data_IF_891010927208
#
_entry.id   IF_891010927208
#
_cell.length_a   1.000
_cell.length_b   1.000
_cell.length_c   1.000
_cell.angle_alpha   90.00
_cell.angle_beta   90.00
_cell.angle_gamma   90.00
#
_symmetry.space_group_name_H-M   'P 1'
#
loop_
_entity.id
_entity.type
_entity.pdbx_description
1 polymer ?
#
# COMPACT_ATOMS: atom_id res chain seq x y z
N UNK A 1 -14.24 -20.75 -5.20
CA UNK A 1 -13.98 -20.34 -4.59
C UNK A 1 -12.71 -19.79 -4.74
N UNK A 2 -12.33 -18.73 -5.85
CA UNK A 2 -11.11 -17.89 -6.37
C UNK A 2 -10.33 -17.86 -4.54
N UNK A 3 -9.35 -18.44 -4.49
CA UNK A 3 -8.51 -18.16 -3.69
C UNK A 3 -7.48 -16.78 -3.72
N UNK A 4 -8.18 -15.73 -4.39
CA UNK A 4 -7.59 -14.32 -4.16
C UNK A 4 -6.43 -14.39 -2.77
N UNK A 5 -5.45 -14.30 -3.56
CA UNK A 5 -3.99 -14.07 -2.08
C UNK A 5 -4.40 -12.52 -2.27
N UNK A 6 -4.91 -12.62 -1.00
CA UNK A 6 -4.83 -11.32 -0.33
C UNK A 6 -3.83 -10.75 1.09
N UNK A 7 -3.35 -9.51 0.20
CA UNK A 7 -2.29 -9.10 0.74
C UNK A 7 -2.69 -7.24 0.73
N UNK A 8 -2.28 -6.64 2.06
CA UNK A 8 -2.38 -5.04 1.54
C UNK A 8 -1.49 -4.57 1.82
N UNK A 9 -1.24 -3.55 0.90
CA UNK A 9 -0.42 -2.57 0.06
C UNK A 9 -0.88 -1.07 0.58
N UNK A 10 -0.37 -0.12 0.96
CA UNK A 10 -1.05 1.15 1.19
C UNK A 10 0.08 2.37 0.77
N UNK A 11 -0.26 3.49 0.17
CA UNK A 11 1.16 4.20 -0.28
C UNK A 11 -0.14 5.70 0.36
N UNK A 12 0.74 6.71 0.42
CA UNK A 12 0.34 7.82 1.31
C UNK A 12 1.22 9.34 1.17
N UNK A 13 0.59 10.00 0.11
CA UNK A 13 1.53 11.07 -0.69
C UNK A 13 1.03 12.23 -0.03
N UNK A 14 1.49 12.91 1.16
CA UNK A 14 1.60 14.16 1.95
C UNK A 14 2.75 15.10 1.54
N UNK A 15 2.37 16.20 1.70
CA UNK A 15 3.36 17.77 1.42
C UNK A 15 4.56 17.37 1.76
N UNK A 16 5.12 16.71 3.00
CA UNK A 16 6.31 16.61 3.43
C UNK A 16 6.73 15.11 2.28
N UNK A 17 6.36 14.28 2.10
CA UNK A 17 6.45 13.07 1.40
C UNK A 17 6.02 11.97 1.17
N UNK A 18 6.40 10.58 0.76
CA UNK A 18 5.82 9.58 0.59
C UNK A 18 5.66 8.32 1.83
N UNK A 19 5.12 7.64 2.00
CA UNK A 19 4.96 6.41 2.68
C UNK A 19 4.87 5.59 2.17
N UNK A 20 5.19 4.20 1.45
CA UNK A 20 4.83 3.18 1.41
C UNK A 20 4.88 1.77 2.61
N UNK A 21 3.97 1.06 2.80
CA UNK A 21 3.91 -0.07 3.31
C UNK A 21 3.37 -1.16 2.70
N UNK A 22 3.52 -2.46 2.81
CA UNK A 22 3.19 -3.01 2.62
C UNK A 22 3.02 -4.60 3.34
N UNK A 23 2.57 -5.72 3.63
CA UNK A 23 2.80 -7.06 4.08
C UNK A 23 3.54 -7.54 3.73
N UNK A 24 4.04 -8.68 4.09
CA UNK A 24 4.79 -9.61 3.92
C UNK A 24 4.57 -10.89 3.97
N UNK A 25 3.16 -10.83 4.47
CA UNK A 25 2.09 -12.89 4.25
C UNK A 25 2.07 -13.25 2.71
N UNK A 26 2.36 -14.04 2.46
CA UNK A 26 1.47 -14.98 1.33
C UNK A 26 1.13 -16.23 2.31
N UNK A 27 -0.44 -16.84 1.63
CA UNK A 27 -1.08 -17.85 1.65
C UNK A 27 -0.92 -19.02 0.21
N UNK A 28 -0.75 -20.37 0.05
CA UNK A 28 -0.67 -21.39 -0.54
C UNK A 28 -2.01 -21.72 -0.40
N UNK A 29 -2.80 -21.84 0.07
CA UNK A 29 -3.87 -22.59 1.18
C UNK A 29 -3.97 -22.29 2.24
N UNK A 30 -4.50 -23.59 3.19
CA UNK A 30 -4.70 -23.46 5.12
C UNK A 30 -3.83 -23.37 5.35
N UNK A 31 -2.56 -23.94 4.96
CA UNK A 31 -1.38 -24.64 6.22
C UNK A 31 -0.58 -23.82 5.63
N UNK A 32 0.00 -23.14 4.08
CA UNK A 32 1.41 -23.09 4.17
C UNK A 32 1.29 -21.22 3.83
N UNK A 33 1.50 -20.86 4.79
CA UNK A 33 2.08 -19.40 5.19
C UNK A 33 3.59 -19.29 4.92
N UNK A 34 3.77 -18.26 4.01
CA UNK A 34 5.72 -18.13 3.74
C UNK A 34 5.18 -16.82 3.66
N UNK A 35 6.53 -15.98 3.48
CA UNK A 35 7.04 -14.76 3.59
C UNK A 35 7.61 -14.13 2.66
N UNK A 36 7.03 -13.26 1.52
CA UNK A 36 7.52 -13.02 0.33
C UNK A 36 7.13 -11.38 0.86
N UNK A 37 8.67 -10.56 -0.10
CA UNK A 37 8.64 -9.35 -0.15
C UNK A 37 8.31 -8.94 -1.01
N UNK A 38 7.00 -8.01 -0.95
CA UNK A 38 5.98 -7.64 -2.02
C UNK A 38 6.54 -5.86 -2.15
N UNK A 39 7.59 -5.45 -1.48
CA UNK A 39 8.27 -3.72 -1.55
C UNK A 39 9.46 -4.02 -1.79
N UNK A 40 9.31 -3.19 -2.97
CA UNK A 40 10.76 -3.57 -3.94
C UNK A 40 11.02 -1.87 -4.03
N UNK A 41 12.50 -1.98 -3.88
CA UNK A 41 12.79 -0.06 -4.68
C UNK A 41 13.80 0.15 -5.40
N UNK A 42 13.75 0.84 -6.55
CA UNK A 42 14.89 1.07 -7.23
C UNK A 42 15.38 2.62 -6.92
N UNK A 43 16.64 2.71 -6.44
CA UNK A 43 16.95 4.05 -6.25
C UNK A 43 18.57 4.29 -6.90
N UNK A 44 18.70 5.55 -7.55
CA UNK A 44 20.52 6.06 -7.87
C UNK A 44 20.30 7.13 -7.17
N UNK A 45 21.39 6.83 -6.21
CA UNK A 45 21.50 8.19 -4.56
C UNK A 45 21.55 9.47 -5.59
N UNK A 46 20.78 10.21 -5.15
CA UNK A 46 20.74 11.97 -5.83
C UNK A 46 20.06 12.04 -6.98
N UNK A 47 19.69 11.12 -7.53
CA UNK A 47 19.24 11.10 -9.09
C UNK A 47 17.21 10.83 -9.08
N UNK A 48 17.08 9.66 -8.42
CA UNK A 48 16.21 9.21 -8.06
C UNK A 48 15.69 8.06 -7.03
N UNK A 49 14.70 8.31 -6.19
CA UNK A 49 13.87 6.78 -5.27
C UNK A 49 12.58 6.50 -5.90
N UNK A 50 12.49 5.13 -6.54
CA UNK A 50 11.20 4.76 -6.93
C UNK A 50 11.13 3.49 -5.74
N UNK A 51 9.61 3.48 -5.40
CA UNK A 51 9.57 2.74 -4.31
C UNK A 51 7.91 1.60 -5.22
N UNK A 52 8.14 0.48 -5.58
CA UNK A 52 6.75 -0.66 -5.83
C UNK A 52 6.24 -1.17 -5.27
N UNK A 53 5.41 -1.34 -4.75
CA UNK A 53 4.66 -2.57 -3.62
C UNK A 53 3.61 -3.05 -5.04
N UNK A 54 3.51 -4.53 -4.70
CA UNK A 54 2.83 -5.39 -5.36
C UNK A 54 1.75 -6.09 -4.35
N UNK A 55 0.05 -6.57 -4.78
CA UNK A 55 -0.92 -7.28 -4.63
C UNK A 55 -1.14 -8.05 -5.54
N UNK A 56 -2.10 -9.09 -5.54
CA UNK A 56 -2.59 -10.34 -5.73
C UNK A 56 -1.52 -11.53 -6.28
N UNK A 57 -1.49 -12.08 -7.45
CA UNK A 57 -0.77 -12.96 -8.08
C UNK A 57 0.92 -12.73 -7.75
N UNK A 58 1.66 -13.92 -6.55
CA UNK A 58 2.67 -13.21 -6.67
C UNK A 58 3.58 -13.76 -7.48
N UNK A 59 3.60 -14.67 -8.42
CA UNK A 59 4.72 -15.37 -9.59
C UNK A 59 4.42 -13.85 -10.68
N UNK A 60 3.40 -13.55 -10.87
CA UNK A 60 2.74 -12.56 -11.89
C UNK A 60 3.77 -11.03 -11.66
N UNK A 61 3.26 -10.87 -10.09
CA UNK A 61 4.31 -9.62 -9.87
C UNK A 61 5.80 -9.80 -9.08
N UNK A 62 6.16 -11.09 -9.16
CA UNK A 62 7.96 -11.61 -9.37
C UNK A 62 8.36 -11.46 -11.20
N UNK A 63 7.62 -11.92 -12.17
CA UNK A 63 7.99 -11.75 -13.29
C UNK A 63 7.99 -10.13 -14.02
N UNK A 64 6.75 -9.01 -13.40
CA UNK A 64 6.90 -8.31 -13.24
C UNK A 64 8.03 -7.24 -12.91
N UNK A 65 8.48 -7.47 -11.54
CA UNK A 65 9.27 -6.84 -11.19
C UNK A 65 11.05 -7.18 -11.35
N UNK A 66 10.90 -8.65 -12.18
CA UNK A 66 12.31 -8.94 -13.12
C UNK A 66 12.27 -8.36 -14.28
N UNK A 67 11.18 -7.94 -14.58
CA UNK A 67 11.41 -7.33 -16.36
C UNK A 67 11.68 -5.80 -16.06
N UNK A 68 10.83 -5.04 -14.74
CA UNK A 68 11.87 -3.71 -15.08
C UNK A 68 13.16 -3.67 -14.55
N UNK A 69 13.77 -4.72 -13.72
CA UNK A 69 15.15 -4.97 -13.42
C UNK A 69 16.02 -4.72 -14.62
N UNK A 70 15.17 -5.83 -15.47
CA UNK A 70 16.30 -6.46 -16.37
C UNK A 70 16.73 -5.10 -17.48
N UNK A 71 15.09 -4.42 -17.96
CA UNK A 71 14.96 -3.45 -18.26
C UNK A 71 13.57 -3.76 -19.60
N UNK A 72 12.86 -3.11 -20.08
CA UNK A 72 12.06 -3.74 -21.89
C UNK A 72 12.49 -2.85 -22.73
N UNK A 73 12.19 -3.67 -23.69
CA UNK A 73 12.72 -3.21 -25.30
C UNK A 73 11.45 -1.70 -25.75
N UNK A 74 11.91 -1.00 -25.80
CA UNK A 74 10.70 0.40 -26.77
C UNK A 74 10.83 -0.38 -27.89
N UNK A 75 9.35 -0.51 -28.37
CA UNK A 75 8.67 -1.32 -29.41
C UNK A 75 8.84 -0.40 -30.39
N UNK A 76 9.36 1.01 -30.15
CA UNK A 76 9.00 1.87 -31.53
C UNK A 76 10.66 2.20 -31.87
N UNK A 77 11.58 1.77 -30.77
CA UNK A 77 13.15 2.44 -31.16
C UNK A 77 14.23 1.50 -31.22
N UNK A 78 13.44 -0.15 -30.10
CA UNK A 78 14.25 -0.91 -29.95
C UNK A 78 15.20 -0.97 -28.44
N UNK A 79 15.47 -0.09 -28.07
CA UNK A 79 16.55 0.47 -27.09
C UNK A 79 15.84 0.05 -25.83
N UNK A 80 16.83 0.22 -24.96
CA UNK A 80 15.97 -0.59 -23.69
C UNK A 80 15.89 0.67 -22.76
N UNK A 81 14.78 0.03 -22.29
CA UNK A 81 14.20 1.23 -20.97
C UNK A 81 14.22 0.30 -19.86
N UNK A 82 15.03 1.24 -18.78
CA UNK A 82 14.79 0.74 -17.45
C UNK A 82 14.19 1.61 -16.12
N UNK A 83 13.54 1.24 -15.19
CA UNK A 83 13.82 2.76 -14.48
C UNK A 83 14.62 3.60 -13.84
N UNK A 84 15.72 2.91 -13.85
CA UNK A 84 16.72 3.93 -13.64
C UNK A 84 17.34 5.03 -14.85
N UNK A 85 16.75 5.31 -16.13
CA UNK A 85 17.00 5.76 -17.22
C UNK A 85 15.71 6.52 -17.26
N UNK A 86 14.34 6.26 -16.81
CA UNK A 86 13.31 7.18 -16.96
C UNK A 86 13.22 8.39 -16.88
N UNK A 87 12.68 9.56 -17.91
CA UNK A 87 13.47 10.74 -17.57
C UNK A 87 12.30 11.38 -16.47
N UNK A 88 11.25 10.99 -16.64
CA UNK A 88 10.37 11.60 -15.46
C UNK A 88 9.30 10.00 -14.90
N UNK A 89 8.70 10.67 -14.00
CA UNK A 89 7.53 9.38 -12.99
C UNK A 89 6.83 8.97 -13.82
N UNK A 90 6.17 9.82 -14.23
CA UNK A 90 4.84 9.41 -15.04
C UNK A 90 5.27 8.20 -16.72
N UNK A 91 6.59 8.46 -16.90
CA UNK A 91 7.24 7.64 -17.85
C UNK A 91 7.38 6.39 -17.64
N UNK A 92 8.34 6.36 -16.32
CA UNK A 92 8.32 5.11 -15.30
C UNK A 92 7.05 4.44 -15.08
N UNK A 93 5.93 5.05 -14.50
CA UNK A 93 4.72 4.34 -14.32
C UNK A 93 3.96 3.81 -15.59
N UNK A 94 4.29 4.46 -16.67
CA UNK A 94 4.00 3.48 -18.52
C UNK A 94 5.16 2.23 -18.31
N UNK A 95 6.88 2.66 -18.05
CA UNK A 95 6.79 1.19 -18.18
C UNK A 95 6.45 0.05 -17.47
N UNK A 96 5.96 0.14 -16.16
CA UNK A 96 5.35 -0.57 -15.11
C UNK A 96 4.03 -1.03 -15.68
N UNK A 97 3.13 -0.30 -16.72
CA UNK A 97 2.32 -0.65 -17.09
C UNK A 97 2.38 -1.42 -18.36
N UNK A 98 3.64 -1.29 -19.01
CA UNK A 98 3.89 -2.11 -20.16
C UNK A 98 4.64 -3.61 -19.89
N UNK A 99 5.33 -3.62 -19.03
CA UNK A 99 5.90 -4.92 -18.09
C UNK A 99 4.32 -5.49 -17.76
N UNK A 100 3.78 -5.09 -16.78
CA UNK A 100 2.48 -5.85 -16.81
C UNK A 100 1.57 -6.40 -17.71
N UNK A 101 1.70 -5.36 -19.22
CA UNK A 101 0.90 -6.14 -20.54
C UNK A 101 1.69 -6.99 -20.78
N UNK A 102 2.89 -7.10 -20.23
CA UNK A 102 4.05 -8.29 -21.43
C UNK A 102 3.96 -9.49 -20.66
N UNK A 103 3.87 -9.41 -19.11
CA UNK A 103 3.27 -10.72 -18.52
C UNK A 103 2.09 -11.14 -19.07
N UNK A 104 1.34 -10.46 -18.44
CA UNK A 104 -0.41 -10.57 -18.98
C UNK A 104 -0.20 -11.52 -20.63
N UNK A 105 0.15 -11.04 -21.66
CA UNK A 105 -0.24 -11.29 -22.80
C UNK A 105 1.03 -13.38 -22.83
N UNK A 106 1.95 -13.15 -21.98
CA UNK A 106 2.84 -14.63 -21.96
C UNK A 106 1.70 -15.28 -21.45
N UNK A 107 1.73 -15.19 -19.46
CA UNK A 107 0.34 -15.56 -18.53
C UNK A 107 -0.86 -15.81 -18.91
N UNK A 108 -1.68 -15.43 -19.54
CA UNK A 108 -2.98 -15.59 -19.36
C UNK A 108 -3.26 -16.40 -20.45
N UNK A 109 -3.26 -17.34 -21.47
CA UNK A 109 -2.79 -18.74 -21.53
C UNK A 109 -3.30 -19.50 -20.70
N UNK A 110 -1.93 -19.79 -19.98
CA UNK A 110 -2.07 -20.50 -19.23
C UNK A 110 -2.89 -20.37 -17.63
N UNK A 111 -2.96 -19.51 -17.66
CA UNK A 111 -4.29 -19.58 -16.43
C UNK A 111 -5.36 -19.58 -16.65
N UNK A 112 -6.02 -19.01 -17.83
CA UNK A 112 -6.64 -19.67 -18.32
C UNK A 112 -7.39 -21.11 -18.37
N UNK A 113 -6.61 -21.74 -18.66
CA UNK A 113 -6.37 -23.15 -18.93
C UNK A 113 -6.39 -23.87 -17.75
N UNK A 114 -5.77 -23.56 -16.65
CA UNK A 114 -6.42 -23.73 -15.10
C UNK A 114 -7.27 -22.81 -14.52
N UNK A 115 -8.49 -21.99 -14.91
CA UNK A 115 -9.32 -21.27 -14.52
C UNK A 115 -9.08 -20.37 -13.77
N UNK A 116 -8.17 -20.17 -13.42
CA UNK A 116 -7.49 -18.80 -12.73
C UNK A 116 -7.22 -17.39 -13.55
N UNK A 117 -7.73 -16.48 -12.69
CA UNK A 117 -7.74 -15.09 -13.15
C UNK A 117 -6.03 -14.40 -13.24
N UNK A 118 -5.91 -13.72 -14.28
CA UNK A 118 -4.79 -12.46 -13.82
C UNK A 118 -5.28 -11.38 -12.89
N UNK A 119 -5.04 -11.95 -11.96
CA UNK A 119 -5.49 -11.15 -10.27
C UNK A 119 -3.90 -9.96 -10.34
N UNK A 120 -3.17 -9.01 -10.19
CA UNK A 120 -2.11 -7.92 -9.85
C UNK A 120 -2.57 -6.70 -10.14
N UNK A 121 -1.73 -5.78 -9.18
CA UNK A 121 -2.07 -4.56 -9.17
C UNK A 121 -0.74 -3.96 -8.42
N UNK A 122 -0.30 -2.34 -8.78
CA UNK A 122 0.86 -2.60 -8.13
C UNK A 122 0.39 -1.11 -7.19
N UNK A 123 1.55 -0.23 -5.95
CA UNK A 123 1.52 0.70 -6.26
C UNK A 123 2.93 1.33 -6.74
N UNK A 124 3.09 2.00 -6.92
CA UNK A 124 3.77 3.01 -7.91
C UNK A 124 4.46 4.96 -7.55
N UNK A 125 5.72 4.83 -6.42
CA UNK A 125 5.19 6.24 -6.08
C UNK A 125 7.25 6.55 -6.25
N UNK A 126 7.39 7.40 -5.92
CA UNK A 126 8.71 8.37 -5.44
C UNK A 126 8.99 9.79 -6.17
N UNK A 127 10.29 9.84 -6.09
CA UNK A 127 10.39 11.39 -6.98
C UNK A 127 11.99 10.97 -7.88
N UNK A 128 12.01 11.81 -9.00
CA UNK A 128 13.37 12.01 -10.12
C UNK A 128 13.74 13.24 -9.87
N UNK A 129 15.00 13.48 -9.83
CA UNK A 129 15.56 14.99 -9.40
C UNK A 129 14.79 15.86 -10.48
N UNK A 130 14.57 16.95 -10.24
CA UNK A 130 13.53 17.86 -11.16
C UNK A 130 12.52 17.90 -10.98
N UNK A 131 12.08 16.53 -10.72
CA UNK A 131 10.09 16.15 -10.87
C UNK A 131 9.90 16.21 -9.56
N UNK A 132 8.67 16.35 -9.68
CA UNK A 132 7.55 16.32 -8.74
C UNK A 132 7.95 14.70 -7.60
N UNK A 133 6.92 14.93 -6.43
CA UNK A 133 6.99 13.53 -5.83
C UNK A 133 5.26 13.07 -6.20
N UNK A 134 5.49 12.09 -7.25
CA UNK A 134 4.46 11.49 -7.37
C UNK A 134 3.97 9.83 -6.78
N UNK A 135 2.66 9.44 -7.13
CA UNK A 135 2.29 8.14 -6.36
C UNK A 135 1.25 7.31 -7.52
N UNK A 136 1.24 6.16 -7.86
CA UNK A 136 0.07 5.80 -8.85
C UNK A 136 -0.32 4.23 -8.17
N UNK A 137 -1.29 4.23 -8.70
CA UNK A 137 -2.04 3.05 -8.70
C UNK A 137 -2.48 2.21 -10.39
N UNK A 138 -1.15 0.67 -10.14
CA UNK A 138 -1.59 0.03 -12.23
C UNK A 138 -2.10 -0.80 -11.87
N UNK A 139 -3.37 -1.13 -12.57
CA UNK A 139 -4.00 -1.71 -12.31
C UNK A 139 -3.41 -2.81 -13.49
N UNK A 140 -4.12 -4.19 -13.24
CA UNK A 140 -3.42 -5.42 -13.81
C UNK A 140 -4.05 -5.61 -15.56
N UNK A 141 -4.77 -4.38 -16.28
CA UNK A 141 -4.72 -4.26 -17.52
C UNK A 141 -3.57 -2.87 -18.18
N UNK A 142 -2.49 -2.82 -17.02
CA UNK A 142 -1.62 -2.04 -17.45
C UNK A 142 -2.11 -0.69 -17.43
N UNK A 143 -2.51 0.14 -17.63
CA UNK A 143 -2.90 1.15 -17.04
C UNK A 143 -3.73 1.87 -15.47
N UNK A 144 -3.03 3.24 -15.03
CA UNK A 144 -3.32 3.33 -14.19
C UNK A 144 -3.78 5.07 -13.70
N UNK A 145 -3.67 5.06 -12.20
CA UNK A 145 -4.33 6.51 -11.73
C UNK A 145 -3.49 6.86 -11.07
N UNK A 146 -3.05 8.59 -11.07
CA UNK A 146 -2.55 9.34 -10.28
C UNK A 146 -3.47 9.92 -8.63
N UNK A 147 -2.39 9.57 -7.20
CA UNK A 147 -3.01 9.81 -6.31
C UNK A 147 -3.10 11.56 -6.14
N UNK A 148 -4.38 11.86 -5.99
CA UNK A 148 -4.71 13.23 -5.78
C UNK A 148 -4.51 13.81 -4.56
N UNK A 149 -4.32 15.53 -4.68
CA UNK A 149 -4.50 16.32 -2.77
C UNK A 149 -6.07 16.00 -2.11
N UNK A 150 -6.91 15.62 -2.60
CA UNK A 150 -8.39 15.37 -2.15
C UNK A 150 -8.42 14.06 -1.30
N UNK A 151 -8.00 13.00 -1.96
CA UNK A 151 -7.99 11.36 -1.46
C UNK A 151 -5.99 11.16 -1.46
N UNK A 152 -5.13 11.52 -0.20
CA UNK A 152 -3.69 11.42 -0.80
C UNK A 152 -3.03 10.15 -0.19
N UNK A 153 -3.80 9.22 -0.89
CA UNK A 153 -3.19 7.96 -0.47
C UNK A 153 -4.46 6.50 -1.82
N UNK A 154 -3.44 6.10 -1.83
CA UNK A 154 -4.03 4.58 -2.59
C UNK A 154 -3.59 3.08 -1.91
N UNK A 155 -4.68 2.41 -1.62
CA UNK A 155 -4.54 1.10 -1.50
C UNK A 155 -4.71 0.12 -2.48
N UNK A 156 -3.87 -1.43 -2.13
CA UNK A 156 -4.46 -2.52 -2.99
C UNK A 156 -4.52 -3.43 -2.53
N UNK A 157 -4.84 -4.65 -2.40
CA UNK A 157 -5.67 -5.52 -1.96
C UNK A 157 -6.37 -5.76 -1.10
N UNK A 158 -6.40 -5.71 0.44
CA UNK A 158 -7.53 -5.97 1.16
C UNK A 158 -7.92 -4.34 2.10
N UNK A 159 -7.96 -3.73 0.87
CA UNK A 159 -8.01 -1.99 1.70
C UNK A 159 -9.62 -1.96 2.68
N UNK A 160 -10.71 -2.38 2.66
CA UNK A 160 -11.77 -1.94 2.95
C UNK A 160 -11.98 -2.10 4.68
N UNK A 161 -10.78 -2.63 5.22
CA UNK A 161 -10.55 -2.59 6.68
C UNK A 161 -9.78 -1.34 7.32
N UNK A 162 -8.68 -0.96 6.61
CA UNK A 162 -8.08 0.25 6.65
C UNK A 162 -8.14 1.57 6.27
N UNK A 163 -9.39 1.30 4.62
CA UNK A 163 -9.50 2.44 4.52
C UNK A 163 -10.63 3.53 5.54
N UNK A 164 -11.50 2.96 5.98
CA UNK A 164 -12.42 4.06 7.19
C UNK A 164 -11.17 4.79 7.57
N UNK A 165 -10.22 4.37 8.46
CA UNK A 165 -9.00 5.35 9.12
C UNK A 165 -8.63 6.47 8.39
N UNK A 166 -8.03 6.11 7.03
CA UNK A 166 -7.61 7.12 6.19
C UNK A 166 -8.65 8.37 5.79
N UNK A 167 -9.57 7.95 5.31
CA UNK A 167 -11.02 9.08 5.25
C UNK A 167 -11.11 9.71 6.34
N UNK A 168 -10.88 9.59 7.63
CA UNK A 168 -11.00 10.16 8.57
C UNK A 168 -9.99 10.89 9.19
N UNK A 169 -9.04 10.15 8.93
CA UNK A 169 -7.25 10.79 9.76
C UNK A 169 -5.84 11.46 8.74
N UNK A 170 -6.12 10.95 7.62
CA UNK A 170 -5.05 11.67 6.44
C UNK A 170 -5.82 13.11 5.59
N UNK A 171 -5.09 13.54 5.42
CA UNK A 171 -4.73 14.97 4.49
C UNK A 171 -3.48 14.84 3.74
N UNK A 172 -3.32 15.80 2.71
CA UNK A 172 -2.56 16.09 2.07
C UNK A 172 -1.30 16.62 3.54
N UNK A 173 -2.09 17.99 3.92
CA UNK A 173 -0.86 18.82 4.80
C UNK A 173 -0.76 17.66 6.35
N UNK A 174 -1.21 16.07 6.17
CA UNK A 174 -0.91 15.35 7.31
C UNK A 174 0.97 15.50 7.76
N UNK A 175 1.39 15.71 8.72
CA UNK A 175 3.00 15.30 9.08
C UNK A 175 3.24 13.82 8.54
N UNK A 176 4.33 14.02 7.99
CA UNK A 176 4.81 12.75 7.24
C UNK A 176 4.66 11.20 8.13
N UNK A 177 5.46 11.33 9.45
CA UNK A 177 5.87 10.43 10.31
C UNK A 177 4.22 10.30 11.31
N UNK A 178 3.26 11.14 11.13
CA UNK A 178 2.22 10.62 11.54
C UNK A 178 1.26 10.67 10.56
N UNK A 179 1.92 10.46 9.18
CA UNK A 179 0.75 9.72 7.96
C UNK A 179 1.41 8.30 7.97
N UNK A 180 2.79 7.68 8.41
CA UNK A 180 2.99 6.45 8.65
C UNK A 180 2.33 6.39 9.92
N UNK A 181 2.06 6.60 10.94
CA UNK A 181 1.60 5.82 12.02
C UNK A 181 0.27 5.34 11.94
N UNK A 182 -0.37 6.40 11.53
CA UNK A 182 -1.81 6.35 10.88
C UNK A 182 -1.61 4.75 9.47
N UNK A 183 -0.79 4.66 8.84
CA UNK A 183 -0.58 3.33 7.99
C UNK A 183 -0.31 2.16 8.61
N UNK A 184 0.52 2.68 9.61
CA UNK A 184 0.48 0.64 10.55
C UNK A 184 -0.74 0.94 11.37
N UNK A 185 -1.26 1.72 12.16
CA UNK A 185 -2.73 1.47 12.60
C UNK A 185 -3.46 0.79 11.59
N UNK A 186 -3.66 1.74 10.07
CA UNK A 186 -4.37 0.63 9.03
C UNK A 186 -3.88 -0.25 8.79
N UNK A 187 -2.61 -0.92 9.07
CA UNK A 187 -2.08 -2.29 8.75
C UNK A 187 -2.47 -3.17 10.10
N UNK A 188 -2.57 -2.38 11.16
CA UNK A 188 -2.92 -3.62 12.18
C UNK A 188 -4.89 -4.00 12.28
N UNK A 189 -5.65 -2.95 11.93
CA UNK A 189 -7.08 -2.90 12.21
C UNK A 189 -7.40 -3.79 10.47
N UNK A 190 -6.26 -3.85 9.60
CA UNK A 190 -6.46 -5.26 8.57
C UNK A 190 -5.97 -6.55 8.88
N UNK A 191 -5.24 -6.52 9.60
CA UNK A 191 -4.52 -8.11 9.97
C UNK A 191 -5.39 -8.77 11.27
N UNK A 192 -5.92 -7.71 11.96
CA UNK A 192 -7.29 -8.22 12.99
C UNK A 192 -8.69 -8.82 12.37
N UNK A 193 -9.04 -8.26 11.23
CA UNK A 193 -9.88 -8.54 10.36
C UNK A 193 -9.77 -9.74 9.15
N UNK A 194 -8.28 -9.82 8.62
CA UNK A 194 -8.08 -10.44 7.72
C UNK A 194 -6.55 -11.52 8.15
N UNK A 195 -6.72 -12.81 8.27
CA UNK A 195 -5.50 -13.85 8.97
C UNK A 195 -4.52 -14.08 7.45
N UNK A 196 -4.48 -12.92 6.03
CA UNK A 196 -4.25 -13.25 5.24
C UNK A 196 -2.90 -12.22 4.97
N UNK A 197 -3.22 -11.01 5.58
CA UNK A 197 -2.41 -10.00 5.99
C UNK A 197 -1.70 -10.09 7.49
N UNK A 198 -0.98 -9.89 7.05
CA UNK A 198 0.21 -10.41 8.64
C UNK A 198 2.19 -9.64 8.66
N UNK A 199 2.84 -10.14 10.04
CA UNK A 199 4.02 -9.85 9.87
C UNK A 199 5.09 -10.78 9.28
N UNK A 200 5.91 -10.26 9.13
CA UNK A 200 6.47 -9.25 8.48
C UNK A 200 6.07 -7.90 8.01
N UNK A 201 5.93 -6.64 8.32
CA UNK A 201 5.75 -5.97 7.36
C UNK A 201 6.63 -4.83 7.14
N UNK A 202 6.87 -4.45 5.46
CA UNK A 202 7.83 -3.64 4.98
C UNK A 202 7.67 -2.11 4.89
N UNK A 203 8.25 -1.02 5.40
CA UNK A 203 8.23 0.28 5.61
C UNK A 203 9.20 0.75 4.65
N UNK A 204 8.49 1.99 3.75
CA UNK A 204 9.52 2.82 3.05
C UNK A 204 8.75 4.30 3.10
N UNK A 205 9.65 5.16 3.51
CA UNK A 205 9.66 6.49 3.94
C UNK A 205 10.16 7.23 2.78
N UNK A 206 10.00 8.16 2.39
CA UNK A 206 10.66 8.95 1.06
C UNK A 206 10.28 10.29 1.53
N UNK A 207 11.18 11.38 1.71
CA UNK A 207 11.05 12.54 2.06
C UNK A 207 11.27 13.72 1.07
N UNK A 208 10.27 14.72 0.45
CA UNK A 208 10.53 15.39 -0.82
C UNK A 208 11.50 16.12 -0.78
N UNK A 209 12.19 16.01 -2.20
CA UNK A 209 13.59 16.60 -2.37
C UNK A 209 14.99 15.70 -1.86
N UNK A 210 14.92 15.01 -1.03
CA UNK A 210 15.95 13.98 -0.29
C UNK A 210 16.46 13.28 -1.52
N UNK A 211 16.06 12.50 -2.31
CA UNK A 211 16.01 11.71 -3.46
C UNK A 211 16.83 10.46 -2.72
N UNK A 212 15.95 9.86 -1.51
CA UNK A 212 16.73 8.65 -0.83
C UNK A 212 16.06 8.42 -0.11
N UNK A 213 15.99 7.21 0.46
CA UNK A 213 14.90 6.27 1.19
C UNK A 213 15.47 7.23 2.66
N UNK A 214 14.64 8.06 3.27
CA UNK A 214 14.63 7.90 4.96
C UNK A 214 14.42 7.25 5.48
N UNK A 215 13.75 6.17 5.49
CA UNK A 215 13.16 5.22 6.33
C UNK A 215 13.03 3.75 5.03
N UNK A 216 14.02 3.18 5.76
CA UNK A 216 13.50 1.37 5.08
C UNK A 216 13.64 0.31 5.76
N UNK A 217 12.63 0.21 6.72
CA UNK A 217 12.21 -1.26 7.94
C UNK A 217 11.66 -2.13 7.17
N UNK A 218 11.76 -3.27 8.08
CA UNK A 218 10.91 -4.06 7.92
C UNK A 218 9.98 -4.50 10.05
N UNK A 219 8.94 -4.36 10.09
CA UNK A 219 8.71 -4.98 11.35
C UNK A 219 8.31 -6.09 12.03
N UNK A 220 9.09 -6.88 12.49
CA UNK A 220 8.86 -8.05 12.25
C UNK A 220 8.18 -8.21 14.12
N UNK A 221 7.40 -9.80 14.26
CA UNK A 221 6.91 -9.93 14.47
C UNK A 221 7.68 -9.90 16.56
N UNK A 222 7.07 -8.94 17.35
CA UNK A 222 7.85 -8.67 18.98
C UNK A 222 8.19 -7.48 18.81
N UNK A 223 8.03 -6.45 17.52
CA UNK A 223 8.83 -5.23 18.12
C UNK A 223 8.23 -4.27 18.16
N UNK A 224 8.34 -3.41 19.51
CA UNK A 224 7.97 -2.83 20.45
C UNK A 224 7.28 -1.80 20.30
N UNK A 225 7.85 -0.78 19.14
CA UNK A 225 6.59 -0.04 18.72
C UNK A 225 5.47 -0.04 18.19
N UNK A 226 5.29 -0.98 17.55
CA UNK A 226 4.27 -1.91 16.75
C UNK A 226 3.13 -2.34 17.86
N UNK A 227 3.49 -3.14 18.78
CA UNK A 227 2.77 -3.79 19.97
C UNK A 227 2.22 -2.81 20.70
N UNK A 228 2.71 -1.45 21.16
CA UNK A 228 2.67 -0.47 21.54
C UNK A 228 1.14 0.26 20.97
N UNK A 229 1.51 0.82 19.56
CA UNK A 229 0.84 1.16 18.68
C UNK A 229 -0.80 0.66 19.16
N UNK A 230 -0.06 -1.33 19.09
CA UNK A 230 -1.50 -1.57 18.70
C UNK A 230 -2.67 -2.01 20.23
N UNK A 231 -2.23 -1.78 21.47
CA UNK A 231 -2.55 -1.39 22.19
C UNK A 231 -3.28 0.17 22.27
N UNK A 232 -2.76 0.83 22.49
CA UNK A 232 -2.91 1.79 22.21
C UNK A 232 -3.86 2.28 21.46
N UNK A 233 -4.29 1.98 20.43
CA UNK A 233 -5.10 2.15 19.61
C UNK A 233 -6.23 1.67 20.47
N UNK A 234 -6.20 -0.04 20.60
CA UNK A 234 -6.77 -0.51 21.19
C UNK A 234 -7.66 0.04 22.19
N UNK A 235 -7.08 0.62 23.09
CA UNK A 235 -7.95 1.35 24.24
C UNK A 235 -7.92 2.52 24.07
N UNK A 236 -7.81 3.46 22.61
CA UNK A 236 -8.53 4.95 22.34
C UNK A 236 -9.77 4.49 22.16
N UNK A 237 -10.08 3.73 21.04
CA UNK A 237 -11.45 3.14 20.42
C UNK A 237 -12.20 2.59 21.85
N UNK A 238 -11.93 1.50 22.86
CA UNK A 238 -12.69 1.69 23.70
C UNK A 238 -13.19 3.07 24.37
N UNK A 239 -12.03 3.91 24.36
CA UNK A 239 -12.22 5.39 25.16
C UNK A 239 -13.36 6.22 24.70
N UNK A 240 -13.27 6.06 23.36
CA UNK A 240 -13.83 6.84 22.48
C UNK A 240 -15.22 6.24 22.46
N UNK A 241 -15.57 5.19 22.50
CA UNK A 241 -16.89 4.39 22.57
C UNK A 241 -17.88 4.59 23.62
N UNK A 242 -16.72 4.87 24.90
CA UNK A 242 -17.31 4.75 25.86
C UNK A 242 -17.98 6.34 25.89
N UNK A 243 -17.63 7.22 25.29
CA UNK A 243 -17.66 8.45 25.56
C UNK A 243 -19.04 8.96 24.90
N UNK A 244 -18.97 8.35 23.70
CA UNK A 244 -20.51 8.15 22.90
C UNK A 244 -21.46 7.68 23.85
N UNK A 245 -22.50 8.61 23.74
CA UNK A 245 -24.04 8.40 24.98
C UNK A 245 -24.67 7.64 24.17
N UNK A 246 -25.73 6.27 25.05
CA UNK A 246 -26.17 5.34 24.61
C UNK A 246 -27.70 5.61 23.74
N UNK A 247 -27.56 5.26 22.60
CA UNK A 247 -28.79 5.54 21.82
C UNK A 247 -30.18 5.92 22.63
N UNK A 248 -30.98 6.21 21.97
CA UNK A 248 -32.18 6.52 22.71
C UNK A 248 -33.50 5.95 22.50
N UNK A 249 -32.95 4.51 22.48
CA UNK A 249 -34.04 2.92 21.52
C UNK A 249 -34.00 2.06 23.13
N UNK A 250 -34.90 2.15 23.86
CA UNK A 250 -34.68 1.23 24.81
C UNK A 250 -36.19 1.48 26.14
N UNK A 251 -36.47 0.21 26.74
CA UNK A 251 -37.72 0.51 27.74
C UNK A 251 -37.45 1.42 28.78
N UNK A 252 -35.96 0.74 29.02
CA UNK A 252 -35.47 1.40 30.45
C UNK A 252 -33.75 2.57 30.27
N UNK A 253 -34.75 3.83 30.12
CA UNK A 253 -33.51 4.82 30.06
C UNK A 253 -33.73 5.50 31.84
N UNK A 254 -32.87 5.59 32.65
CA UNK A 254 -33.36 6.55 33.80
C UNK A 254 -33.04 7.77 33.30
N UNK A 255 -33.49 8.64 33.79
CA UNK A 255 -33.82 10.04 33.25
C UNK A 255 -32.15 10.45 34.30
N UNK A 256 -31.25 9.57 34.33
CA UNK A 256 -29.86 10.45 34.68
C UNK A 256 -28.91 10.32 33.69
N UNK A 257 -29.42 9.64 32.49
CA UNK A 257 -28.33 9.69 30.77
C UNK A 257 -28.64 10.55 30.39
N UNK A 258 -29.36 11.53 30.52
CA UNK A 258 -29.18 12.59 29.56
C UNK A 258 -28.50 13.40 29.62
N UNK A 259 -27.30 13.87 28.30
CA UNK A 259 -26.12 14.55 28.35
C UNK A 259 -26.25 16.09 28.95
N UNK A 260 -25.96 16.56 29.98
CA UNK A 260 -25.81 18.06 30.40
C UNK A 260 -25.46 19.00 29.11
N UNK A 261 -26.39 19.13 28.30
CA UNK A 261 -26.00 20.64 27.32
C UNK A 261 -24.89 21.49 28.45
N UNK A 262 -23.96 21.65 27.19
CA UNK A 262 -22.90 22.63 27.59
C UNK A 262 -23.80 23.52 27.37
N UNK A 263 -23.47 24.55 28.02
CA UNK A 263 -23.97 26.00 28.11
C UNK A 263 -23.21 27.01 27.84
#
# INVERSE_FOLDING_TARGET
>A
MSDTLMTYCVGILVEQGLVIIADTRTNAGLDNVSIYRKLNTFAVPGERVLVLASAGNLSLSQSVVSLLAEGLANPETGELEKLDNAPTLFRAAQLVGRAVRHVRAIESPGLEQASLSFDLSFLFGGQIKGGRMQLYMIYAAGNFIECGHDTPFLQIGEHKYGKPIFDRAVTYKTDLYDALKIGLISMDSTMRSNLSVGLPIDVAVIRRNVLDLEVRHRIEAGEPYFHDLRERWSAALRAAHKSIPRPPYGANQSPEDEPRRPG
#
